data_IF_510280855931
#
_entry.id   IF_510280855931
#
_cell.length_a   1.000
_cell.length_b   1.000
_cell.length_c   1.000
_cell.angle_alpha   90.00
_cell.angle_beta   90.00
_cell.angle_gamma   90.00
#
_symmetry.space_group_name_H-M   'P 1'
#
loop_
_entity.id
_entity.type
_entity.pdbx_description
1 polymer ?
#
# COMPACT_ATOMS: atom_id res chain seq x y z
N UNK A 1 -56.16 41.95 -28.97
CA UNK A 1 -55.08 40.89 -29.48
C UNK A 1 -54.02 41.07 -28.13
N UNK A 2 -54.45 39.54 -27.71
CA UNK A 2 -53.78 39.62 -26.15
C UNK A 2 -52.28 37.82 -26.74
N UNK A 3 -51.36 38.41 -26.72
CA UNK A 3 -50.45 37.32 -26.76
C UNK A 3 -50.21 36.30 -25.68
N UNK A 4 -50.83 35.77 -25.35
CA UNK A 4 -49.99 34.56 -24.10
C UNK A 4 -48.67 33.89 -24.58
N UNK A 5 -47.73 34.14 -23.59
CA UNK A 5 -46.46 33.83 -23.63
C UNK A 5 -46.11 32.33 -23.02
N UNK A 6 -46.55 31.12 -23.92
CA UNK A 6 -46.19 30.14 -23.17
C UNK A 6 -44.72 29.89 -22.97
N UNK A 7 -44.29 29.54 -21.61
CA UNK A 7 -43.25 29.07 -20.88
C UNK A 7 -43.17 28.12 -20.78
N UNK A 8 -42.82 27.00 -21.61
CA UNK A 8 -42.08 25.59 -21.21
C UNK A 8 -40.16 25.50 -20.80
N UNK A 9 -41.28 25.47 -19.27
CA UNK A 9 -40.04 24.65 -18.19
C UNK A 9 -39.74 23.32 -18.61
N UNK A 10 -38.36 23.92 -19.24
CA UNK A 10 -37.55 22.68 -19.59
C UNK A 10 -37.10 21.62 -18.35
N UNK A 11 -37.40 20.82 -17.59
CA UNK A 11 -37.09 20.83 -16.35
C UNK A 11 -35.77 19.13 -16.86
N UNK A 12 -34.76 19.97 -17.08
CA UNK A 12 -33.90 19.10 -17.13
C UNK A 12 -33.93 17.64 -16.02
N UNK A 13 -34.24 16.84 -16.09
CA UNK A 13 -33.81 15.62 -15.22
C UNK A 13 -32.75 15.38 -15.67
N UNK A 14 -31.29 15.69 -14.77
CA UNK A 14 -30.33 15.04 -14.74
C UNK A 14 -30.41 13.85 -13.72
N UNK A 15 -30.96 12.87 -14.33
CA UNK A 15 -30.63 11.48 -13.83
C UNK A 15 -29.56 10.93 -13.64
N UNK A 16 -28.58 10.97 -12.52
CA UNK A 16 -27.65 10.39 -12.39
C UNK A 16 -27.43 9.04 -11.99
N UNK A 17 -27.06 8.71 -13.09
CA UNK A 17 -26.99 6.94 -13.54
C UNK A 17 -25.74 6.72 -12.81
N UNK A 18 -26.19 6.57 -11.03
CA UNK A 18 -25.23 5.70 -10.75
C UNK A 18 -25.35 4.13 -11.26
N UNK A 19 -24.08 4.39 -12.11
CA UNK A 19 -23.79 3.37 -12.52
C UNK A 19 -23.10 2.38 -11.87
N UNK A 20 -23.84 1.12 -11.25
CA UNK A 20 -23.58 0.37 -10.48
C UNK A 20 -21.84 -0.37 -10.85
N UNK A 21 -20.80 -0.13 -9.72
CA UNK A 21 -19.46 -0.53 -10.08
C UNK A 21 -20.00 -1.72 -10.92
N UNK A 22 -19.01 -1.84 -11.68
CA UNK A 22 -19.08 -3.41 -12.90
C UNK A 22 -17.59 -4.03 -12.51
N UNK A 23 -18.05 -5.11 -12.13
CA UNK A 23 -16.81 -5.66 -11.49
C UNK A 23 -16.41 -6.73 -12.77
N UNK A 24 -14.67 -6.19 -12.65
CA UNK A 24 -13.57 -7.47 -13.76
C UNK A 24 -13.28 -8.32 -13.21
N UNK A 25 -13.25 -9.03 -14.79
CA UNK A 25 -12.69 -10.47 -14.33
C UNK A 25 -11.40 -10.46 -14.65
N UNK A 26 -11.04 -9.71 -15.81
CA UNK A 26 -9.55 -10.24 -15.85
C UNK A 26 -8.44 -9.58 -14.56
N UNK A 27 -7.79 -10.78 -14.12
CA UNK A 27 -6.96 -10.17 -12.98
C UNK A 27 -5.23 -9.16 -13.49
N UNK A 28 -5.20 -9.53 -14.84
CA UNK A 28 -3.76 -8.56 -15.43
C UNK A 28 -4.65 -7.07 -15.72
N UNK A 29 -5.77 -7.34 -16.24
CA UNK A 29 -6.67 -5.64 -16.56
C UNK A 29 -6.92 -5.19 -15.44
N UNK A 30 -6.98 -5.80 -14.31
CA UNK A 30 -7.40 -5.26 -13.01
C UNK A 30 -5.92 -4.48 -12.47
N UNK A 31 -4.85 -5.27 -12.46
CA UNK A 31 -3.67 -4.64 -12.18
C UNK A 31 -3.09 -2.85 -13.18
N UNK A 32 -3.06 -3.93 -14.48
CA UNK A 32 -3.29 -2.26 -15.64
C UNK A 32 -3.95 -1.14 -15.20
N UNK A 33 -5.14 -1.27 -15.00
CA UNK A 33 -6.35 -0.09 -14.55
C UNK A 33 -5.64 0.37 -13.40
N UNK A 34 -6.04 -0.52 -12.44
CA UNK A 34 -5.28 0.02 -10.65
C UNK A 34 -3.56 0.75 -10.68
N UNK A 35 -2.64 0.14 -11.78
CA UNK A 35 -1.30 0.91 -11.95
C UNK A 35 -2.30 2.66 -12.58
N UNK A 36 -2.69 2.70 -13.82
CA UNK A 36 -3.22 4.36 -14.49
C UNK A 36 -3.80 4.36 -13.45
N UNK A 37 -4.78 4.47 -12.78
CA UNK A 37 -5.30 5.27 -11.75
C UNK A 37 -5.31 5.31 -10.20
N UNK A 38 -3.92 4.61 -10.01
CA UNK A 38 -3.58 4.61 -8.28
C UNK A 38 -4.55 4.42 -7.47
N UNK A 39 -5.18 3.38 -7.86
CA UNK A 39 -6.32 2.63 -6.81
C UNK A 39 -5.74 1.26 -6.48
N UNK A 40 -5.74 0.52 -5.04
CA UNK A 40 -5.85 -0.93 -4.79
C UNK A 40 -6.79 -1.68 -5.84
N UNK A 41 -6.71 -2.83 -5.48
CA UNK A 41 -7.45 -3.70 -6.27
C UNK A 41 -8.33 -4.20 -5.43
N UNK A 42 -9.71 -4.24 -5.63
CA UNK A 42 -10.73 -4.96 -4.11
C UNK A 42 -11.07 -6.36 -4.94
N UNK A 43 -10.64 -7.73 -4.56
CA UNK A 43 -10.77 -8.98 -5.24
C UNK A 43 -11.47 -9.68 -4.17
N UNK A 44 -12.35 -10.13 -4.63
CA UNK A 44 -13.54 -10.91 -4.36
C UNK A 44 -13.68 -12.39 -4.75
N UNK A 45 -13.10 -13.39 -4.20
CA UNK A 45 -13.23 -15.02 -5.05
C UNK A 45 -14.69 -15.60 -4.09
N UNK A 46 -15.11 -16.29 -5.20
CA UNK A 46 -16.12 -16.48 -5.29
C UNK A 46 -16.71 -17.81 -5.85
N UNK A 47 -17.82 -18.34 -5.77
CA UNK A 47 -18.06 -19.25 -6.99
C UNK A 47 -20.05 -19.09 -7.34
N UNK A 48 -20.70 -19.89 -8.48
CA UNK A 48 -21.93 -19.66 -8.25
C UNK A 48 -22.69 -20.60 -7.44
N UNK A 49 -22.20 -21.72 -6.60
CA UNK A 49 -22.63 -22.84 -5.62
C UNK A 49 -22.71 -22.11 -4.23
N UNK A 50 -21.63 -20.91 -4.02
CA UNK A 50 -21.44 -20.46 -2.71
C UNK A 50 -22.65 -19.23 -2.09
N UNK A 51 -23.43 -20.38 -1.49
CA UNK A 51 -24.55 -19.32 -0.78
C UNK A 51 -23.92 -18.34 0.06
N UNK A 52 -23.08 -17.89 0.60
CA UNK A 52 -22.72 -16.78 1.25
C UNK A 52 -22.42 -16.20 0.94
N UNK A 53 -21.24 -16.37 -0.19
CA UNK A 53 -20.99 -15.65 -1.30
C UNK A 53 -22.26 -14.48 -2.31
N UNK A 54 -23.22 -15.57 -2.54
CA UNK A 54 -24.51 -15.05 -3.04
C UNK A 54 -25.32 -13.96 -1.69
N UNK A 55 -25.04 -14.36 -0.70
CA UNK A 55 -25.40 -13.29 -0.02
C UNK A 55 -25.13 -12.03 0.34
N UNK A 56 -23.66 -12.13 0.32
CA UNK A 56 -22.57 -10.83 0.25
C UNK A 56 -22.45 -9.89 -0.60
N UNK A 57 -23.07 -11.03 -2.15
CA UNK A 57 -23.92 -9.87 -3.15
C UNK A 57 -25.21 -9.22 -2.82
N UNK A 58 -25.95 -9.49 -2.55
CA UNK A 58 -27.43 -8.88 -2.61
C UNK A 58 -27.22 -8.09 -1.38
N UNK A 59 -26.31 -8.10 -0.05
CA UNK A 59 -27.01 -7.72 1.51
C UNK A 59 -25.34 -6.76 1.30
N UNK A 60 -24.45 -7.06 0.56
CA UNK A 60 -22.99 -5.85 0.59
C UNK A 60 -23.09 -4.94 -0.35
N UNK A 61 -22.37 -5.71 -1.65
CA UNK A 61 -21.47 -5.43 -2.62
C UNK A 61 -22.51 -4.49 -3.85
N UNK A 62 -23.83 -5.51 -4.23
CA UNK A 62 -24.81 -4.20 -4.48
C UNK A 62 -25.68 -3.10 -3.88
N UNK A 63 -25.00 -2.73 -2.76
CA UNK A 63 -25.59 -1.60 -1.84
C UNK A 63 -25.30 -0.62 -2.44
N UNK A 64 -25.70 0.82 -2.39
CA UNK A 64 -25.57 1.88 -3.09
C UNK A 64 -24.40 2.47 -2.27
N UNK A 65 -24.48 2.84 -1.02
CA UNK A 65 -23.66 2.95 -0.02
C UNK A 65 -21.92 2.33 -0.28
N UNK A 66 -21.89 1.05 -0.94
CA UNK A 66 -21.15 -0.08 -0.55
C UNK A 66 -20.41 0.49 -1.78
N UNK A 67 -20.75 0.88 -2.83
CA UNK A 67 -20.85 0.68 -4.66
C UNK A 67 -19.78 2.35 -4.68
N UNK A 68 -20.17 3.17 -3.70
CA UNK A 68 -19.79 4.69 -3.62
C UNK A 68 -17.99 4.81 -2.97
N UNK A 69 -18.26 3.80 -2.12
CA UNK A 69 -16.80 3.29 -1.41
C UNK A 69 -15.67 2.57 -2.55
N UNK A 70 -16.54 1.95 -3.32
CA UNK A 70 -15.91 0.53 -4.08
C UNK A 70 -14.81 1.17 -5.58
N UNK A 71 -16.06 2.32 -5.66
CA UNK A 71 -15.59 3.73 -6.68
C UNK A 71 -13.51 3.98 -6.41
N UNK A 72 -13.64 3.56 -4.97
CA UNK A 72 -11.71 3.80 -4.57
C UNK A 72 -10.93 2.94 -5.16
N UNK A 73 -11.48 1.93 -5.44
CA UNK A 73 -10.60 0.34 -5.78
C UNK A 73 -10.87 0.10 -7.50
N UNK A 74 -10.36 -0.77 -7.51
CA UNK A 74 -10.55 -1.47 -9.01
C UNK A 74 -10.98 -2.55 -8.67
N UNK A 75 -12.01 -2.74 -8.98
CA UNK A 75 -13.38 -4.56 -8.21
C UNK A 75 -13.07 -5.47 -9.06
N UNK A 76 -12.38 -6.47 -8.81
CA UNK A 76 -12.11 -7.76 -9.45
C UNK A 76 -12.87 -8.59 -8.87
N UNK A 77 -13.45 -9.52 -9.53
CA UNK A 77 -14.83 -10.35 -9.10
C UNK A 77 -13.85 -11.98 -9.74
N UNK A 78 -13.31 -12.95 -8.95
CA UNK A 78 -12.35 -14.08 -9.40
C UNK A 78 -13.39 -15.67 -9.25
N UNK A 79 -13.95 -16.36 -10.03
CA UNK A 79 -14.68 -17.29 -10.11
C UNK A 79 -13.32 -18.50 -9.62
N UNK A 80 -13.66 -19.34 -8.41
CA UNK A 80 -12.56 -19.95 -8.37
C UNK A 80 -12.95 -21.42 -9.22
N UNK A 81 -13.67 -21.44 -9.91
CA UNK A 81 -14.16 -22.54 -10.67
C UNK A 81 -12.75 -22.51 -12.04
N UNK A 82 -13.53 -21.50 -12.05
CA UNK A 82 -12.97 -21.02 -13.20
C UNK A 82 -11.16 -20.92 -13.76
N UNK A 83 -10.80 -19.78 -12.58
CA UNK A 83 -9.52 -19.17 -12.26
C UNK A 83 -8.83 -20.06 -11.54
N UNK A 84 -8.72 -21.15 -11.53
CA UNK A 84 -8.07 -22.02 -10.42
C UNK A 84 -6.35 -22.01 -10.12
N UNK A 85 -5.66 -21.21 -11.16
CA UNK A 85 -4.18 -20.80 -11.24
C UNK A 85 -4.36 -19.24 -10.05
N UNK A 86 -5.16 -18.61 -9.83
CA UNK A 86 -5.11 -17.65 -9.25
C UNK A 86 -5.69 -18.21 -7.84
N UNK A 87 -6.72 -18.57 -7.67
CA UNK A 87 -7.33 -19.04 -6.60
C UNK A 87 -6.02 -20.14 -5.75
N UNK A 88 -5.05 -21.21 -6.29
CA UNK A 88 -3.93 -21.56 -5.84
C UNK A 88 -2.80 -20.57 -5.52
N UNK A 89 -2.57 -19.26 -6.12
CA UNK A 89 -1.46 -18.39 -6.22
C UNK A 89 -1.58 -17.80 -5.20
N UNK A 90 -3.38 -17.67 -4.28
CA UNK A 90 -3.72 -17.05 -3.59
C UNK A 90 -4.03 -17.68 -2.33
N UNK A 91 -3.60 -19.17 -1.98
CA UNK A 91 -3.99 -20.56 -1.50
C UNK A 91 -5.72 -19.51 -1.13
N UNK A 92 -6.51 -20.01 -1.78
CA UNK A 92 -7.50 -19.77 -1.26
C UNK A 92 -8.95 -21.71 -0.56
N UNK A 93 -8.70 -21.12 0.54
CA UNK A 93 -9.02 -22.46 1.32
C UNK A 93 -10.78 -22.82 1.49
N UNK A 94 -11.37 -21.44 1.35
CA UNK A 94 -12.49 -21.07 1.65
C UNK A 94 -12.90 -19.95 1.04
N UNK A 95 -14.15 -20.08 0.61
CA UNK A 95 -14.64 -18.74 -0.09
C UNK A 95 -16.49 -18.26 0.33
N UNK A 96 -16.50 -17.06 1.28
CA UNK A 96 -15.93 -16.04 0.07
C UNK A 96 -14.80 -15.27 0.66
N UNK A 97 -13.75 -15.07 -0.27
CA UNK A 97 -12.29 -14.64 0.09
C UNK A 97 -12.15 -13.18 -0.48
N UNK A 98 -11.94 -12.54 0.43
CA UNK A 98 -11.81 -11.10 0.11
C UNK A 98 -10.23 -10.75 0.10
N UNK A 99 -9.90 -10.14 -0.49
CA UNK A 99 -8.36 -8.94 -0.86
C UNK A 99 -8.92 -7.56 -1.21
N UNK A 100 -7.53 -7.21 -0.23
CA UNK A 100 -7.13 -5.75 -1.20
C UNK A 100 -5.64 -5.79 -1.38
N UNK A 101 -5.67 -6.11 -2.56
CA UNK A 101 -4.17 -5.65 -3.22
C UNK A 101 -3.46 -4.78 -3.60
N UNK A 102 -1.88 -4.63 -4.22
CA UNK A 102 -1.56 -3.02 -4.45
C UNK A 102 -1.51 -3.68 -6.07
N UNK A 103 -1.48 -2.70 -6.76
CA UNK A 103 -1.79 -2.72 -8.46
C UNK A 103 -0.25 -4.00 -9.06
N UNK A 104 0.56 -4.40 -8.18
CA UNK A 104 1.71 -5.66 -8.46
C UNK A 104 0.96 -6.76 -7.47
N UNK A 105 -0.08 -6.96 -6.82
CA UNK A 105 -0.95 -8.08 -6.73
C UNK A 105 -0.54 -8.68 -5.59
N UNK A 106 0.58 -7.78 -4.57
CA UNK A 106 0.86 -8.03 -3.21
C UNK A 106 -0.45 -7.76 -2.34
N UNK A 107 -0.20 -8.68 -1.11
CA UNK A 107 -1.54 -8.18 -0.48
C UNK A 107 -1.48 -7.16 0.66
N UNK A 108 -2.03 -6.40 0.68
CA UNK A 108 -2.32 -5.38 1.58
C UNK A 108 -3.29 -5.73 2.70
N UNK A 109 -4.07 -6.30 2.22
CA UNK A 109 -5.25 -6.88 3.23
C UNK A 109 -5.90 -8.02 2.53
N UNK A 110 -7.04 -9.16 3.52
CA UNK A 110 -7.26 -10.08 3.77
C UNK A 110 -8.73 -10.43 5.01
N UNK A 111 -9.67 -10.85 3.62
CA UNK A 111 -10.92 -10.81 4.97
C UNK A 111 -11.75 -12.44 4.63
N UNK A 112 -11.46 -13.46 5.72
CA UNK A 112 -12.29 -14.49 5.09
C UNK A 112 -13.71 -14.34 5.91
N UNK A 113 -14.11 -15.28 4.70
CA UNK A 113 -15.79 -15.99 5.51
C UNK A 113 -16.28 -14.42 4.93
N UNK A 114 -17.80 -14.74 4.92
CA UNK A 114 -19.06 -13.83 5.12
C UNK A 114 -19.01 -12.43 6.03
N UNK A 115 -19.28 -11.65 5.60
CA UNK A 115 -19.42 -10.40 6.54
C UNK A 115 -20.04 -9.34 6.02
N UNK A 116 -21.15 -8.93 7.15
CA UNK A 116 -22.09 -7.81 6.50
C UNK A 116 -21.41 -6.19 5.83
N UNK A 117 -23.17 -6.13 5.45
CA UNK A 117 -22.71 -4.52 5.03
C UNK A 117 -21.69 -3.53 5.84
N UNK A 118 -22.49 -3.73 7.35
CA UNK A 118 -21.09 -3.02 7.80
C UNK A 118 -19.86 -2.78 8.23
N UNK A 119 -19.58 -4.09 8.39
CA UNK A 119 -18.26 -4.97 8.06
C UNK A 119 -17.57 -4.39 6.86
N UNK A 120 -18.00 -4.72 5.65
CA UNK A 120 -17.33 -4.71 4.29
C UNK A 120 -17.39 -3.19 4.56
N UNK A 121 -18.11 -1.53 4.37
CA UNK A 121 -18.01 -0.50 4.80
C UNK A 121 -17.09 -0.31 5.06
N UNK A 122 -16.78 -0.28 6.75
CA UNK A 122 -15.77 -0.45 7.75
C UNK A 122 -13.99 -0.68 6.94
N UNK A 123 -14.14 -1.66 6.24
CA UNK A 123 -12.64 -2.58 5.87
C UNK A 123 -12.71 -1.85 4.69
N UNK A 124 -13.51 -1.17 3.71
CA UNK A 124 -13.44 -0.52 2.75
C UNK A 124 -12.81 1.04 2.68
N UNK A 125 -13.25 1.44 3.86
CA UNK A 125 -13.28 2.96 4.03
C UNK A 125 -11.65 3.35 4.60
N UNK A 126 -11.35 2.14 5.10
CA UNK A 126 -10.15 1.49 6.01
C UNK A 126 -8.86 1.36 5.19
N UNK A 127 -8.98 0.98 3.98
CA UNK A 127 -8.09 1.03 2.86
C UNK A 127 -8.60 1.75 1.17
N UNK A 128 -9.20 2.70 1.54
CA UNK A 128 -9.65 3.32 0.23
C UNK A 128 -8.57 4.80 0.11
N UNK A 129 -7.29 4.49 -0.51
CA UNK A 129 -6.18 5.41 -0.04
C UNK A 129 -6.06 5.32 -1.70
N UNK A 130 -5.60 6.61 -2.65
CA UNK A 130 -5.08 7.28 -3.75
C UNK A 130 -3.92 7.04 -3.28
N UNK A 131 -2.85 6.07 -4.23
CA UNK A 131 -1.20 6.13 -4.23
C UNK A 131 -0.61 6.84 -5.07
N UNK A 132 -0.94 8.18 -6.11
CA UNK A 132 -0.04 8.63 -7.32
C UNK A 132 1.75 8.48 -7.36
N UNK A 133 1.96 8.75 -5.95
CA UNK A 133 3.37 8.69 -5.23
C UNK A 133 4.34 7.24 -5.37
N UNK A 134 3.30 6.27 -5.98
CA UNK A 134 3.94 5.13 -5.74
C UNK A 134 4.01 4.47 -7.42
N UNK A 135 2.76 5.63 -8.31
CA UNK A 135 2.39 4.96 -9.64
C UNK A 135 3.53 4.96 -10.95
N UNK A 136 5.00 5.61 -10.54
CA UNK A 136 6.18 5.37 -11.71
C UNK A 136 6.90 4.20 -11.21
N UNK A 137 6.74 4.08 -9.84
CA UNK A 137 7.49 2.54 -9.41
C UNK A 137 6.78 1.28 -9.70
N UNK A 138 5.62 1.43 -9.56
CA UNK A 138 4.42 0.21 -9.73
C UNK A 138 4.37 -0.18 -11.86
N UNK A 139 4.84 0.86 -12.51
CA UNK A 139 4.66 0.75 -14.01
C UNK A 139 6.09 0.01 -14.01
N UNK A 140 7.43 0.72 -13.77
CA UNK A 140 8.53 0.15 -13.81
C UNK A 140 8.61 -0.95 -13.15
N UNK A 141 8.09 -1.48 -12.21
CA UNK A 141 8.32 -2.80 -11.95
C UNK A 141 7.23 -3.88 -12.74
N UNK A 142 6.37 -3.14 -12.94
CA UNK A 142 5.29 -4.34 -13.39
C UNK A 142 5.83 -4.57 -15.00
N UNK A 143 6.78 -3.16 -15.39
CA UNK A 143 6.94 -3.79 -16.78
C UNK A 143 8.36 -4.90 -17.16
N UNK A 144 9.03 -4.24 -16.15
CA UNK A 144 10.49 -4.53 -15.74
C UNK A 144 11.17 -6.23 -14.75
N UNK A 145 10.03 -5.99 -13.58
CA UNK A 145 10.48 -6.83 -12.63
C UNK A 145 11.68 -6.49 -12.21
N UNK A 146 12.05 -5.21 -11.72
CA UNK A 146 13.61 -5.15 -11.22
C UNK A 146 13.48 -4.69 -10.05
N UNK A 147 14.73 -5.15 -9.42
CA UNK A 147 15.05 -5.18 -7.93
C UNK A 147 15.05 -3.82 -7.67
N UNK A 148 15.68 -2.56 -8.34
CA UNK A 148 15.52 -1.50 -7.85
C UNK A 148 14.44 -1.01 -7.94
N UNK A 149 13.53 -1.20 -8.63
CA UNK A 149 11.84 -0.63 -8.83
C UNK A 149 11.05 -1.16 -7.37
N UNK A 150 11.61 -2.20 -7.19
CA UNK A 150 11.20 -2.91 -5.66
C UNK A 150 11.70 -2.95 -4.45
N UNK A 151 12.93 -2.47 -4.35
CA UNK A 151 13.19 -1.12 -3.84
C UNK A 151 12.60 0.14 -3.28
N UNK A 152 12.26 1.02 -4.76
CA UNK A 152 11.80 2.30 -4.19
C UNK A 152 10.17 1.98 -4.03
N UNK A 153 9.45 1.08 -4.40
CA UNK A 153 8.12 0.58 -3.89
C UNK A 153 8.35 0.55 -2.03
N UNK A 154 9.28 -0.63 -1.73
CA UNK A 154 9.12 -0.64 -0.29
C UNK A 154 9.53 0.79 0.58
N UNK A 155 10.27 1.73 0.08
CA UNK A 155 10.91 3.07 0.66
C UNK A 155 9.44 3.60 0.76
N UNK A 156 8.70 3.82 -0.35
CA UNK A 156 7.41 4.30 -0.37
C UNK A 156 6.23 4.17 0.45
N UNK A 157 6.39 2.62 0.25
CA UNK A 157 5.73 1.95 1.65
C UNK A 157 5.76 2.38 3.37
N UNK A 158 6.92 2.34 3.68
CA UNK A 158 7.59 2.63 4.51
C UNK A 158 7.60 4.02 5.02
N UNK A 159 7.21 5.17 3.75
CA UNK A 159 6.83 6.66 3.79
C UNK A 159 5.33 6.52 4.40
N UNK A 160 4.83 5.75 3.12
CA UNK A 160 3.24 5.66 3.52
C UNK A 160 2.58 5.44 4.86
N UNK A 161 3.10 4.43 5.28
CA UNK A 161 2.85 4.25 6.80
C UNK A 161 2.82 5.53 7.38
N UNK A 162 3.38 6.22 7.44
CA UNK A 162 3.55 7.70 8.37
C UNK A 162 2.27 8.10 8.31
N UNK A 163 1.52 8.23 7.00
CA UNK A 163 0.21 9.19 6.50
C UNK A 163 -1.14 7.99 6.53
N UNK A 164 -0.83 7.20 7.21
CA UNK A 164 -1.93 6.62 7.09
C UNK A 164 -2.36 5.97 8.54
N UNK A 165 -4.28 5.61 8.83
CA UNK A 165 -4.54 5.53 10.44
C UNK A 165 -3.91 4.32 11.30
N UNK A 166 -3.47 4.43 12.23
CA UNK A 166 -2.69 3.29 13.40
C UNK A 166 -3.06 2.12 12.86
N UNK A 167 -4.60 2.04 12.51
CA UNK A 167 -4.77 0.69 12.42
C UNK A 167 -4.89 -0.15 11.40
N UNK A 168 -3.79 0.76 10.30
CA UNK A 168 -3.52 -0.33 9.30
C UNK A 168 -2.33 0.02 8.66
N UNK A 169 -1.44 0.81 9.90
CA UNK A 169 -0.55 1.33 9.51
C UNK A 169 0.94 0.16 9.16
N UNK A 170 0.64 -0.98 10.23
CA UNK A 170 1.07 -1.94 10.16
C UNK A 170 0.88 -3.29 8.30
N UNK A 171 0.01 -2.93 8.30
CA UNK A 171 -0.07 -3.77 6.66
C UNK A 171 0.69 -3.61 5.75
N UNK A 172 0.94 -1.70 6.19
CA UNK A 172 1.85 -1.22 4.64
C UNK A 172 3.17 -1.16 5.13
N UNK A 173 3.62 -1.30 6.41
CA UNK A 173 5.27 -1.82 6.79
C UNK A 173 5.24 -3.58 6.66
N UNK A 174 4.37 -4.10 6.98
CA UNK A 174 4.47 -5.66 6.36
C UNK A 174 4.56 -5.76 4.60
N UNK A 175 3.68 -5.02 3.69
CA UNK A 175 3.82 -4.80 2.83
C UNK A 175 5.82 -4.10 2.07
N UNK A 176 5.92 -3.45 2.45
CA UNK A 176 7.12 -2.57 2.28
C UNK A 176 8.64 -3.75 2.93
N UNK A 177 7.98 -4.53 3.96
CA UNK A 177 9.07 -5.83 4.57
C UNK A 177 8.73 -6.70 3.26
N UNK A 178 7.40 -7.52 2.35
CA UNK A 178 7.80 -7.75 1.45
C UNK A 178 8.32 -7.26 0.28
N UNK A 179 8.42 -6.35 -0.19
CA UNK A 179 9.21 -5.83 -1.03
C UNK A 179 10.71 -5.61 -1.09
N UNK A 180 11.02 -5.57 0.56
CA UNK A 180 12.57 -5.62 0.41
C UNK A 180 13.13 -7.08 0.45
N UNK A 181 12.18 -8.49 0.83
CA UNK A 181 12.13 -9.20 0.36
C UNK A 181 12.14 -9.68 -1.35
N UNK A 182 11.18 -9.30 -1.86
CA UNK A 182 11.29 -9.20 -3.39
C UNK A 182 12.26 -8.94 -4.02
N UNK A 183 12.92 -7.69 -3.43
CA UNK A 183 14.24 -7.15 -3.81
C UNK A 183 15.52 -8.01 -3.65
N UNK A 184 15.52 -8.25 -2.42
CA UNK A 184 16.73 -9.20 -2.30
C UNK A 184 16.64 -10.59 -3.04
N UNK A 185 15.67 -11.14 -3.39
CA UNK A 185 15.74 -12.09 -4.31
C UNK A 185 15.92 -11.70 -5.92
N UNK A 186 15.54 -10.88 -6.29
CA UNK A 186 15.86 -10.49 -7.43
C UNK A 186 17.25 -9.96 -7.62
N UNK A 187 17.64 -9.09 -6.73
CA UNK A 187 18.79 -8.57 -6.79
C UNK A 187 20.50 -10.38 -6.76
N UNK A 188 19.69 -11.09 -6.01
CA UNK A 188 20.45 -12.57 -5.72
C UNK A 188 20.49 -12.80 -7.41
N UNK A 189 19.13 -12.80 -7.88
CA UNK A 189 18.91 -13.36 -8.94
C UNK A 189 19.05 -12.90 -10.47
N UNK A 190 19.85 -11.67 -10.41
CA UNK A 190 20.72 -10.83 -11.40
C UNK A 190 21.96 -10.59 -11.35
N UNK A 191 22.54 -11.80 -9.92
CA UNK A 191 23.93 -11.91 -9.75
C UNK A 191 24.59 -10.84 -8.62
N UNK A 192 23.67 -10.09 -8.38
CA UNK A 192 24.00 -8.39 -7.95
C UNK A 192 23.92 -8.81 -6.25
N UNK A 193 23.80 -9.73 -5.88
CA UNK A 193 23.55 -10.17 -4.38
C UNK A 193 23.97 -9.06 -3.46
N UNK A 194 24.93 -8.86 -3.47
CA UNK A 194 25.71 -7.50 -2.87
C UNK A 194 24.47 -5.89 -2.89
N UNK A 195 23.71 -5.71 -4.20
CA UNK A 195 23.81 -4.70 -4.88
C UNK A 195 23.05 -4.29 -3.34
N UNK A 196 23.27 -3.03 -3.02
CA UNK A 196 22.38 -2.11 -2.15
C UNK A 196 22.01 -2.85 -0.39
N UNK A 197 22.86 -3.65 -0.15
CA UNK A 197 22.78 -5.00 0.94
C UNK A 197 22.26 -3.97 2.21
N UNK A 198 23.74 -2.93 2.05
CA UNK A 198 23.78 -1.72 3.39
C UNK A 198 22.27 -0.99 3.60
N UNK A 199 21.65 -0.82 2.42
CA UNK A 199 20.12 -0.61 2.59
C UNK A 199 19.53 -0.80 2.49
N UNK A 200 19.21 -1.99 2.02
CA UNK A 200 18.16 -2.69 2.21
C UNK A 200 17.88 -3.46 4.14
N UNK A 201 19.29 -3.68 4.83
CA UNK A 201 19.45 -4.31 5.87
C UNK A 201 19.32 -3.07 6.70
N UNK A 202 19.47 -1.82 6.57
CA UNK A 202 18.76 -0.54 7.58
C UNK A 202 17.22 -0.44 7.63
N UNK A 203 16.93 -0.44 6.07
CA UNK A 203 15.22 -0.20 6.58
C UNK A 203 14.77 -1.44 6.79
N UNK A 204 15.06 -2.82 6.57
CA UNK A 204 14.35 -4.03 7.32
C UNK A 204 14.57 -4.25 8.95
N UNK A 205 15.66 -3.93 9.27
CA UNK A 205 16.18 -4.52 10.44
C UNK A 205 16.17 -2.85 11.22
N UNK A 206 16.27 -1.89 10.91
CA UNK A 206 16.02 -0.78 11.38
C UNK A 206 15.08 0.30 11.61
N UNK A 207 14.83 0.23 10.49
CA UNK A 207 13.69 1.65 10.30
C UNK A 207 12.31 0.49 10.40
N UNK A 208 12.01 -0.45 9.82
CA UNK A 208 10.99 -1.58 10.27
C UNK A 208 10.36 -1.28 11.59
N UNK A 209 11.99 -1.62 12.51
CA UNK A 209 11.76 -1.73 14.16
C UNK A 209 11.58 -0.22 14.86
N UNK A 210 12.02 0.56 13.86
CA UNK A 210 12.19 2.19 14.45
C UNK A 210 10.60 2.85 14.38
N UNK A 211 9.58 2.32 13.31
CA UNK A 211 8.13 2.24 12.73
C UNK A 211 7.29 1.58 13.98
N UNK A 212 7.72 0.82 14.08
CA UNK A 212 7.46 0.17 15.45
C UNK A 212 7.26 0.30 16.98
N UNK A 213 7.96 1.72 17.40
CA UNK A 213 8.55 1.91 18.36
C UNK A 213 9.32 1.19 18.80
N UNK A 214 10.51 0.79 18.46
CA UNK A 214 11.49 -0.55 19.27
C UNK A 214 12.78 0.14 19.04
N UNK A 215 12.82 1.19 19.99
CA UNK A 215 14.07 2.31 19.43
C UNK A 215 15.06 1.79 20.13
N UNK A 216 15.62 1.21 21.25
CA UNK A 216 16.58 0.87 22.24
C UNK A 216 16.86 -0.28 21.50
N UNK A 217 16.54 -1.35 20.79
CA UNK A 217 16.17 -2.51 19.83
C UNK A 217 17.04 -1.89 18.58
N UNK A 218 16.70 -0.92 18.41
CA UNK A 218 16.97 -0.69 16.50
C UNK A 218 18.53 0.24 17.09
N UNK A 219 18.51 1.27 17.71
CA UNK A 219 19.92 1.86 17.64
C UNK A 219 21.08 0.61 18.12
N UNK A 220 20.55 -0.17 19.04
CA UNK A 220 21.57 -1.45 20.01
C UNK A 220 22.79 -1.99 18.02
N UNK A 221 21.47 -2.67 17.54
CA UNK A 221 21.44 -3.16 15.62
C UNK A 221 22.04 -2.16 15.10
N UNK A 222 21.76 -1.05 15.14
CA UNK A 222 22.47 0.17 14.27
C UNK A 222 23.49 -0.18 14.69
N UNK A 223 24.32 0.21 15.98
CA UNK A 223 25.38 0.79 16.34
C UNK A 223 26.38 -0.81 16.45
N UNK A 224 26.02 -1.79 16.29
CA UNK A 224 26.82 -3.21 16.16
C UNK A 224 26.96 -3.74 14.75
N UNK A 225 25.56 -3.64 14.12
CA UNK A 225 25.80 -4.01 12.22
C UNK A 225 26.39 -2.75 10.91
N UNK A 226 26.34 -1.57 11.65
CA UNK A 226 26.37 -0.75 10.76
C UNK A 226 27.29 0.49 11.10
N UNK A 227 28.85 -0.07 10.85
CA UNK A 227 29.65 0.85 11.33
C UNK A 227 29.90 2.49 10.52
N UNK A 228 29.94 3.48 11.32
CA UNK A 228 29.76 4.42 10.43
C UNK A 228 30.99 4.96 9.38
N UNK A 229 32.04 4.63 9.46
CA UNK A 229 32.76 4.50 8.61
C UNK A 229 32.87 3.94 7.38
N UNK A 230 32.10 2.93 7.74
CA UNK A 230 31.99 2.12 6.55
C UNK A 230 30.45 1.71 6.05
N UNK A 231 29.82 3.27 5.90
CA UNK A 231 28.96 3.58 5.17
C UNK A 231 28.74 4.03 3.89
N UNK A 232 28.49 3.50 2.78
CA UNK A 232 28.52 3.96 1.67
C UNK A 232 28.16 4.93 1.42
N UNK A 233 28.62 5.77 0.19
CA UNK A 233 27.83 7.39 0.54
C UNK A 233 26.81 7.85 0.03
N UNK A 234 26.19 6.62 -0.63
CA UNK A 234 24.70 7.02 -1.13
C UNK A 234 23.52 6.42 0.38
N UNK A 235 23.85 6.22 1.40
CA UNK A 235 23.48 5.36 2.28
C UNK A 235 23.90 6.35 3.81
N UNK A 236 24.70 7.41 3.25
CA UNK A 236 24.89 8.14 4.48
C UNK A 236 23.98 8.89 4.96
N UNK A 237 23.29 9.50 4.33
CA UNK A 237 22.21 10.01 4.86
C UNK A 237 20.89 9.35 5.30
N UNK A 238 20.53 8.16 5.04
CA UNK A 238 19.89 7.38 5.21
C UNK A 238 20.07 6.93 7.09
N UNK A 239 21.69 6.33 7.09
CA UNK A 239 21.92 6.26 8.45
C UNK A 239 22.08 7.39 9.22
N UNK A 240 22.93 8.68 8.78
CA UNK A 240 22.39 9.70 9.84
C UNK A 240 20.58 10.03 10.16
N UNK A 241 19.77 9.92 9.39
CA UNK A 241 18.65 10.12 10.01
C UNK A 241 18.15 8.98 11.25
N UNK A 242 18.00 7.91 10.53
CA UNK A 242 18.28 6.91 11.54
C UNK A 242 19.00 6.81 13.18
N UNK A 243 20.08 7.54 12.93
CA UNK A 243 20.53 7.74 13.77
C UNK A 243 19.97 8.75 14.73
N UNK A 244 19.39 9.57 14.09
CA UNK A 244 18.95 11.05 14.69
C UNK A 244 17.88 10.66 15.49
N UNK A 245 16.62 10.19 14.40
CA UNK A 245 15.45 9.71 14.78
C UNK A 245 15.17 8.66 16.06
N UNK A 246 15.96 7.84 16.48
CA UNK A 246 16.19 6.93 17.65
C UNK A 246 16.53 7.71 18.51
N UNK A 247 17.31 8.38 18.26
CA UNK A 247 17.90 9.27 19.80
C UNK A 247 17.01 9.92 20.08
N UNK A 248 16.60 10.83 19.13
CA UNK A 248 15.17 12.09 19.12
C UNK A 248 14.21 11.22 20.27
N UNK A 249 14.03 9.75 19.41
CA UNK A 249 12.99 9.28 20.13
C UNK A 249 12.93 8.45 21.48
N UNK A 250 13.86 8.09 21.82
CA UNK A 250 14.94 8.35 23.28
C UNK A 250 15.05 9.12 24.25
N UNK A 251 14.83 10.47 23.89
CA UNK A 251 15.32 11.67 24.88
C UNK A 251 16.65 11.73 24.92
N UNK A 252 16.95 11.34 24.34
CA UNK A 252 18.80 11.40 24.34
C UNK A 252 19.27 12.86 23.43
N UNK A 253 18.79 13.75 24.14
CA UNK A 253 19.02 15.15 23.60
C UNK A 253 20.48 15.92 22.89
N UNK A 254 21.44 15.35 23.63
CA UNK A 254 22.76 15.70 23.09
C UNK A 254 23.21 14.81 21.78
N UNK A 255 23.07 13.71 22.33
CA UNK A 255 23.24 12.69 21.00
C UNK A 255 21.94 13.18 19.42
N UNK A 256 21.05 13.27 20.19
CA UNK A 256 19.97 14.00 19.10
C UNK A 256 20.21 15.24 18.18
N UNK A 257 20.89 16.37 19.18
CA UNK A 257 21.20 17.05 18.46
C UNK A 257 22.76 17.32 17.71
N UNK A 258 23.75 16.22 17.99
CA UNK A 258 24.81 15.75 17.31
C UNK A 258 24.40 15.19 15.58
N UNK A 259 23.34 14.38 15.73
CA UNK A 259 23.01 13.85 14.66
C UNK A 259 22.04 14.79 13.58
N UNK A 260 21.42 15.71 14.54
CA UNK A 260 20.56 16.72 13.88
C UNK A 260 21.66 17.72 13.08
N UNK A 261 22.63 17.81 13.50
CA UNK A 261 23.77 19.00 12.96
C UNK A 261 23.98 18.18 11.44
N UNK A 262 24.50 16.95 11.98
CA UNK A 262 25.29 16.47 10.80
C UNK A 262 24.20 16.56 9.39
N UNK A 263 22.59 15.78 9.66
CA UNK A 263 21.36 15.05 9.16
C UNK A 263 20.97 17.00 8.27
N UNK A 264 21.53 18.30 8.81
CA UNK A 264 21.05 19.29 8.06
C UNK A 264 22.32 19.67 6.74
N UNK A 265 23.29 18.79 6.67
CA UNK A 265 24.03 18.62 5.43
C UNK A 265 23.78 17.83 3.78
N UNK A 266 22.65 17.41 4.46
CA UNK A 266 21.98 16.69 3.46
C UNK A 266 20.80 17.31 3.17
N UNK A 267 20.41 17.91 1.71
CA UNK A 267 19.30 18.08 0.81
C UNK A 267 18.17 17.29 1.32
N UNK A 268 16.57 18.05 1.25
CA UNK A 268 15.92 17.01 1.76
C UNK A 268 15.75 16.74 3.43
N UNK A 269 16.90 17.34 4.07
CA UNK A 269 16.21 17.21 5.54
C UNK A 269 15.38 17.70 6.15
N UNK A 270 14.64 18.54 5.45
CA UNK A 270 14.09 19.11 6.06
C UNK A 270 12.18 18.03 6.10
N UNK A 271 12.08 17.29 5.01
CA UNK A 271 11.41 16.47 4.90
C UNK A 271 11.58 15.51 5.98
N UNK A 272 12.84 14.79 5.80
CA UNK A 272 13.05 13.93 7.12
C UNK A 272 13.05 14.38 8.61
N UNK A 273 13.01 15.80 8.74
CA UNK A 273 12.22 16.08 10.02
C UNK A 273 10.77 16.12 10.11
N UNK A 274 10.39 16.33 9.15
CA UNK A 274 8.73 16.24 9.14
C UNK A 274 8.12 14.86 9.46
N UNK A 275 8.76 13.44 8.93
CA UNK A 275 8.87 12.27 8.39
C UNK A 275 9.17 11.74 10.01
N UNK A 276 10.31 12.73 11.03
CA UNK A 276 10.22 11.96 12.27
C UNK A 276 9.46 12.61 13.30
N UNK A 277 7.90 13.57 12.92
CA UNK A 277 7.18 14.36 13.94
C UNK A 277 6.21 13.34 14.34
N UNK A 278 6.08 12.30 13.01
CA UNK A 278 5.00 11.03 12.55
C UNK A 278 5.20 9.82 13.01
N UNK A 279 6.73 9.38 13.21
CA UNK A 279 7.03 8.30 13.82
C UNK A 279 6.91 8.19 15.50
#
# INVERSE_FOLDING_TARGET
MKKTLLLLLFTVFISKNLNATQWMTSYEDARKIAIATNKFILVDFWATWCGPCIKMDSESWSKEDVQLVMNNFVPLKIDIDVERSLSSKFNIQSIPHVFILDPNGEVVYEQKSYINKQKVLNFLEKYSYNTPMLQPSFAGFYKNNEGDMSLEIAEKYLDFSLYVKDDVKNNFISLADKYLSITSKLYKKEGSKSKNSQRIGMLEDIYINVLKGKYEKSLGKLDKDFIEEKIEESNKKLYTYLKFIIYYKLDKNEQSKIWYEKLKLFDGYKDLLAKSRKV
#
